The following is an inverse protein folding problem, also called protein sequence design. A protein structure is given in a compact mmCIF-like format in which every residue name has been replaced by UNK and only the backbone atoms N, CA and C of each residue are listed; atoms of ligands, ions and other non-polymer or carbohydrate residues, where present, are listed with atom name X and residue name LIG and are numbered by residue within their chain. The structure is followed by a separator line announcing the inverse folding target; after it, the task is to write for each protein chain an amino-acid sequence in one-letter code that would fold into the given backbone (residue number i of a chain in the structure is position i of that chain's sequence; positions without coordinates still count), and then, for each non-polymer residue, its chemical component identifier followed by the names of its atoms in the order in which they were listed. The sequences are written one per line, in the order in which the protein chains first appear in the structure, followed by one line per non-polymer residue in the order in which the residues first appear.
data_IF_701786995923
#
_entry.id   IF_701786995923
#
_cell.length_a   1.000
_cell.length_b   1.000
_cell.length_c   1.000
_cell.angle_alpha   90.00
_cell.angle_beta   90.00
_cell.angle_gamma   90.00
#
_symmetry.space_group_name_H-M   'P 1'
#
loop_
_entity.id
_entity.type
_entity.pdbx_description
1 polymer ?
#
# COMPACT_ATOMS: atom_id res chain seq x y z
N UNK A 1 23.48 -13.80 19.81
CA UNK A 1 23.87 -13.16 20.75
C UNK A 1 22.75 -12.36 21.93
N UNK A 2 23.26 -12.64 23.34
CA UNK A 2 22.11 -11.69 23.77
C UNK A 2 22.09 -10.65 24.72
N UNK A 3 22.10 -9.57 23.52
CA UNK A 3 22.42 -8.15 24.12
C UNK A 3 21.12 -7.30 24.58
N UNK A 4 21.63 -6.04 25.40
CA UNK A 4 20.32 -5.09 26.11
C UNK A 4 21.24 -3.78 26.17
N UNK A 5 20.40 -3.16 25.08
CA UNK A 5 20.20 -1.74 25.16
C UNK A 5 19.71 -1.15 25.75
N UNK A 6 19.89 -0.91 27.24
CA UNK A 6 19.30 0.05 28.43
C UNK A 6 18.27 1.43 28.11
N UNK A 7 19.35 2.22 27.05
CA UNK A 7 18.83 3.56 26.80
C UNK A 7 18.58 3.79 26.10
N UNK A 8 18.36 3.05 24.69
CA UNK A 8 18.88 3.44 23.26
C UNK A 8 18.21 2.57 22.19
N UNK A 9 18.29 2.79 21.10
CA UNK A 9 18.04 1.57 19.82
C UNK A 9 18.97 0.91 19.65
N UNK A 10 18.59 -0.43 18.88
CA UNK A 10 19.26 -1.43 18.30
C UNK A 10 20.06 -2.07 19.22
N UNK A 11 19.33 -3.43 20.07
CA UNK A 11 19.73 -4.28 21.04
C UNK A 11 21.13 -5.41 20.86
N UNK A 12 21.06 -5.32 19.72
CA UNK A 12 22.28 -6.05 18.94
C UNK A 12 23.45 -4.89 18.14
N UNK A 13 22.39 -4.17 17.36
CA UNK A 13 23.45 -3.86 16.13
C UNK A 13 22.40 -2.02 16.17
N UNK A 14 23.01 -0.91 16.20
CA UNK A 14 22.75 -0.04 15.81
C UNK A 14 23.75 0.59 14.60
N UNK A 15 22.16 1.07 13.45
CA UNK A 15 23.29 1.50 12.43
C UNK A 15 23.19 3.04 12.23
N UNK A 16 23.81 3.68 11.83
CA UNK A 16 23.42 5.04 11.50
C UNK A 16 24.41 5.09 10.23
N UNK A 17 23.61 5.46 8.84
CA UNK A 17 24.61 5.42 7.69
C UNK A 17 24.56 6.27 6.88
N UNK A 18 25.20 7.23 5.83
CA UNK A 18 25.29 7.82 4.79
C UNK A 18 24.57 7.38 3.50
N UNK A 19 24.02 7.24 3.14
CA UNK A 19 23.03 6.22 1.90
C UNK A 19 23.59 7.07 0.62
N UNK A 20 24.26 8.40 0.88
CA UNK A 20 24.60 9.13 -0.86
C UNK A 20 25.93 8.56 -1.06
N UNK A 21 26.70 8.18 0.21
CA UNK A 21 28.61 7.67 0.08
C UNK A 21 28.13 5.95 -0.41
N UNK A 22 29.48 6.08 -0.50
CA UNK A 22 30.01 4.75 -1.14
C UNK A 22 29.97 4.10 0.73
N UNK A 23 29.25 2.95 0.77
CA UNK A 23 28.90 2.33 1.94
C UNK A 23 28.71 0.51 1.13
N UNK A 24 29.04 -0.47 2.03
CA UNK A 24 28.68 -1.61 2.23
C UNK A 24 28.16 -2.37 3.40
N UNK A 25 27.15 -2.65 3.59
CA UNK A 25 26.59 -3.47 5.04
C UNK A 25 25.88 -4.86 4.63
N UNK A 26 26.48 -6.04 4.17
CA UNK A 26 25.87 -7.54 3.64
C UNK A 26 26.04 -8.23 4.96
N UNK A 27 24.76 -8.57 5.25
CA UNK A 27 24.97 -9.99 6.32
C UNK A 27 24.72 -11.21 5.40
N UNK A 28 25.92 -11.89 5.56
CA UNK A 28 26.16 -13.23 4.58
C UNK A 28 25.75 -14.47 5.29
N UNK A 29 25.79 -14.37 6.71
CA UNK A 29 25.65 -15.55 7.66
C UNK A 29 25.53 -14.87 9.26
N UNK A 30 24.06 -14.84 9.60
CA UNK A 30 24.57 -14.15 11.44
C UNK A 30 22.96 -14.37 12.02
N UNK A 31 23.29 -14.74 13.05
CA UNK A 31 21.90 -15.25 14.28
C UNK A 31 21.87 -14.13 15.09
N UNK A 32 21.15 -13.38 15.46
CA UNK A 32 20.83 -12.09 15.99
C UNK A 32 19.39 -12.60 17.06
N UNK A 33 19.28 -12.80 17.74
CA UNK A 33 18.52 -13.52 18.98
C UNK A 33 18.42 -13.15 20.17
N UNK A 34 17.18 -13.38 21.08
CA UNK A 34 17.30 -12.43 22.25
C UNK A 34 18.15 -11.22 22.71
N UNK A 35 17.71 -10.71 21.67
CA UNK A 35 18.08 -9.05 22.00
C UNK A 35 17.12 -7.88 22.50
N UNK A 36 17.63 -7.15 23.05
CA UNK A 36 16.50 -6.17 23.51
C UNK A 36 17.04 -4.70 23.36
N UNK A 37 16.26 -3.98 23.22
CA UNK A 37 16.05 -2.72 23.50
C UNK A 37 15.30 -1.75 24.78
N UNK A 38 15.19 -1.00 25.13
CA UNK A 38 14.70 -0.58 26.15
C UNK A 38 14.48 0.97 25.95
N UNK A 39 12.67 1.33 25.81
CA UNK A 39 12.72 3.03 25.38
C UNK A 39 13.41 3.84 26.94
N UNK A 40 14.14 4.88 26.80
CA UNK A 40 14.55 5.95 27.95
C UNK A 40 13.50 7.04 27.63
N UNK A 41 12.53 7.11 29.09
CA UNK A 41 11.51 7.84 29.18
C UNK A 41 12.28 9.20 29.30
N UNK A 42 13.72 9.44 29.37
CA UNK A 42 14.37 10.94 30.22
C UNK A 42 14.67 11.43 28.38
N UNK A 43 14.87 10.69 27.38
CA UNK A 43 15.26 10.93 26.45
C UNK A 43 14.22 12.02 25.61
N UNK A 44 14.93 12.97 24.72
CA UNK A 44 14.00 14.25 24.09
C UNK A 44 13.92 13.34 22.73
N UNK A 45 14.60 12.24 22.58
CA UNK A 45 14.34 11.96 20.95
C UNK A 45 13.68 10.28 21.54
N UNK A 46 13.12 10.00 20.17
CA UNK A 46 12.72 8.46 20.42
C UNK A 46 14.19 7.15 20.01
N UNK A 47 13.53 6.64 21.53
CA UNK A 47 14.94 5.51 21.85
C UNK A 47 13.16 4.02 22.05
N UNK A 48 14.17 2.51 22.33
CA UNK A 48 13.43 1.40 22.47
C UNK A 48 13.04 1.10 20.99
N UNK A 49 13.78 1.04 19.87
CA UNK A 49 13.48 0.37 18.71
C UNK A 49 14.60 -0.44 18.00
N UNK A 50 13.77 -1.23 17.60
CA UNK A 50 14.68 -2.39 17.00
C UNK A 50 15.78 -3.62 17.61
N UNK A 51 14.74 -4.41 18.45
CA UNK A 51 15.37 -5.39 19.43
C UNK A 51 16.84 -6.19 19.39
N UNK A 52 16.98 -6.31 17.92
CA UNK A 52 18.09 -6.47 17.30
C UNK A 52 18.89 -5.46 16.13
N UNK A 53 17.87 -5.10 15.13
CA UNK A 53 18.62 -3.88 14.50
C UNK A 53 17.88 -2.48 14.40
N UNK A 54 18.87 -1.73 14.75
CA UNK A 54 18.02 -0.63 14.34
C UNK A 54 18.63 0.23 13.17
N UNK A 55 18.08 0.37 11.89
CA UNK A 55 18.84 1.03 11.01
C UNK A 55 18.09 2.26 10.50
N UNK A 56 18.81 3.71 10.73
CA UNK A 56 19.07 4.71 10.07
C UNK A 56 19.50 5.15 8.64
N UNK A 57 18.97 5.73 8.43
CA UNK A 57 19.89 6.29 6.90
C UNK A 57 19.42 7.72 6.69
N UNK A 58 20.56 8.25 6.33
CA UNK A 58 20.78 9.46 5.66
C UNK A 58 21.07 9.83 4.25
N UNK A 59 20.48 10.66 3.68
CA UNK A 59 19.84 10.73 2.18
C UNK A 59 19.41 9.34 1.68
N UNK A 60 19.16 9.54 0.21
CA UNK A 60 18.05 8.22 -0.56
C UNK A 60 19.22 7.40 -0.76
N UNK A 61 18.82 6.02 -0.27
CA UNK A 61 19.08 4.98 -0.60
C UNK A 61 19.03 4.82 -2.31
N UNK A 62 19.74 4.21 -3.41
CA UNK A 62 19.42 3.26 -4.13
C UNK A 62 19.64 1.77 -3.69
N UNK A 63 18.43 1.16 -4.34
CA UNK A 63 18.51 -0.24 -4.39
C UNK A 63 19.18 -0.99 -5.58
N UNK A 64 19.93 -0.10 -6.35
CA UNK A 64 20.57 -1.08 -7.52
C UNK A 64 22.24 -0.53 -7.15
N UNK A 65 22.28 -0.42 -5.72
CA UNK A 65 23.94 -0.24 -5.32
C UNK A 65 24.09 -1.62 -4.76
N UNK A 66 23.41 -2.20 -4.24
CA UNK A 66 23.31 -3.29 -3.84
C UNK A 66 24.39 -3.79 -2.31
N UNK A 67 24.36 -2.52 -1.96
CA UNK A 67 25.13 -1.96 -0.47
C UNK A 67 24.32 -2.68 0.59
N UNK A 68 23.24 -2.61 0.80
CA UNK A 68 22.29 -2.65 1.49
C UNK A 68 21.41 -4.30 1.59
N UNK A 69 22.10 -5.65 2.55
CA UNK A 69 22.00 -7.29 1.70
C UNK A 69 21.60 -7.93 3.43
N UNK A 70 20.21 -7.92 3.80
CA UNK A 70 19.99 -8.71 4.82
C UNK A 70 19.34 -10.06 4.55
N UNK A 71 19.95 -10.74 3.31
CA UNK A 71 19.38 -11.79 3.08
C UNK A 71 20.18 -13.30 4.01
N UNK A 72 21.28 -13.27 4.58
CA UNK A 72 21.90 -13.92 5.27
C UNK A 72 21.66 -13.82 6.90
N UNK A 73 20.66 -12.96 6.69
CA UNK A 73 20.18 -12.70 8.79
C UNK A 73 19.16 -14.07 8.92
N UNK A 74 19.38 -14.17 10.22
CA UNK A 74 18.60 -15.63 10.76
C UNK A 74 18.19 -14.55 12.43
N UNK A 75 17.08 -14.11 12.55
CA UNK A 75 16.26 -13.22 13.52
C UNK A 75 16.07 -13.83 14.09
N UNK A 76 15.57 -13.53 15.44
CA UNK A 76 14.50 -14.14 16.20
C UNK A 76 14.04 -13.68 18.18
N UNK A 77 12.75 -13.63 18.44
CA UNK A 77 12.95 -13.78 20.13
C UNK A 77 14.16 -12.27 20.28
N UNK A 78 13.77 -11.29 19.62
CA UNK A 78 14.21 -9.80 20.03
C UNK A 78 13.24 -8.90 20.22
N UNK A 79 13.10 -8.12 21.13
CA UNK A 79 11.75 -7.41 21.92
C UNK A 79 12.42 -5.81 22.04
N UNK A 80 11.53 -5.53 22.11
CA UNK A 80 11.71 -3.87 22.87
C UNK A 80 10.09 -3.71 23.66
N UNK A 81 11.01 -3.50 24.86
CA UNK A 81 9.97 -3.62 25.95
C UNK A 81 8.87 -4.30 26.35
N UNK A 82 9.24 -5.56 25.52
CA UNK A 82 8.61 -6.83 25.32
C UNK A 82 7.69 -7.47 24.46
N UNK A 83 7.89 -6.00 23.80
CA UNK A 83 7.02 -6.32 22.44
C UNK A 83 7.60 -7.14 21.45
N UNK A 84 7.42 -8.08 20.15
CA UNK A 84 7.71 -8.44 19.57
C UNK A 84 8.26 -7.23 18.23
N UNK A 85 9.49 -7.10 18.32
CA UNK A 85 10.51 -6.18 17.34
C UNK A 85 12.16 -6.72 16.82
N UNK A 86 11.99 -7.18 15.97
CA UNK A 86 13.51 -7.33 15.97
C UNK A 86 14.54 -5.97 14.83
N UNK A 87 13.58 -6.23 13.60
CA UNK A 87 13.92 -4.66 13.11
C UNK A 87 13.34 -3.76 13.17
N UNK A 88 14.12 -2.35 13.16
CA UNK A 88 13.42 -0.87 13.04
C UNK A 88 14.12 0.02 12.06
N UNK A 89 13.72 -0.06 10.64
CA UNK A 89 14.17 1.06 9.67
C UNK A 89 13.82 2.42 9.80
N UNK A 90 14.33 3.00 9.13
CA UNK A 90 14.28 4.73 8.95
C UNK A 90 15.11 5.24 7.64
N UNK A 91 14.26 5.11 6.62
CA UNK A 91 15.03 5.40 5.56
C UNK A 91 14.41 6.22 4.41
N UNK A 92 14.33 7.36 3.86
CA UNK A 92 13.59 7.88 3.08
C UNK A 92 12.69 6.96 1.76
N UNK A 93 13.76 6.01 1.15
CA UNK A 93 13.46 5.05 0.48
C UNK A 93 13.39 3.24 0.49
N UNK A 94 12.82 3.47 1.81
CA UNK A 94 12.60 2.15 2.53
C UNK A 94 11.25 1.56 1.51
N UNK A 95 10.58 2.26 1.10
CA UNK A 95 9.65 1.32 0.28
C UNK A 95 9.79 1.09 -1.11
N UNK A 96 11.57 1.60 -2.02
CA UNK A 96 11.71 1.21 -2.69
C UNK A 96 12.67 0.02 -2.78
N UNK A 97 13.50 -0.16 -1.48
CA UNK A 97 14.30 -1.13 -0.71
C UNK A 97 13.44 -2.53 -0.54
N UNK A 98 12.37 -2.30 -0.30
CA UNK A 98 11.64 -3.56 0.25
C UNK A 98 10.83 -3.78 -1.28
N UNK A 99 10.76 -3.37 -1.94
CA UNK A 99 9.94 -3.70 -3.25
C UNK A 99 11.45 -3.82 -4.22
N UNK A 100 12.61 -3.56 -3.84
CA UNK A 100 13.55 -4.12 -4.53
C UNK A 100 13.75 -5.64 -4.57
N UNK A 101 13.79 -5.92 -5.81
CA UNK A 101 14.05 -7.84 -5.53
C UNK A 101 12.16 -8.81 -5.74
N UNK A 102 12.40 -9.65 -5.28
CA UNK A 102 11.10 -10.61 -4.75
C UNK A 102 11.30 -10.33 -3.65
N UNK A 103 9.75 -9.92 -2.98
CA UNK A 103 8.73 -10.51 -1.54
C UNK A 103 9.81 -10.13 -0.60
N UNK A 104 9.76 -8.73 -0.89
CA UNK A 104 11.17 -8.36 0.20
C UNK A 104 12.81 -8.76 1.05
N UNK A 105 12.97 -9.62 -0.48
CA UNK A 105 13.91 -10.77 -0.52
C UNK A 105 15.60 -10.19 0.18
N UNK A 106 15.63 -8.61 0.08
CA UNK A 106 16.59 -8.25 0.60
C UNK A 106 16.64 -7.70 2.15
N UNK A 107 15.46 -7.19 2.45
CA UNK A 107 14.90 -7.21 3.84
C UNK A 107 14.57 -7.70 4.65
N UNK A 108 14.17 -9.05 3.87
CA UNK A 108 13.22 -10.09 5.06
C UNK A 108 14.04 -10.97 5.96
N UNK A 109 15.33 -11.26 5.88
CA UNK A 109 16.44 -12.61 6.17
C UNK A 109 15.13 -13.53 6.08
N UNK A 110 15.35 -14.36 7.28
CA UNK A 110 14.10 -15.37 7.51
C UNK A 110 12.62 -15.17 7.95
N UNK A 111 12.58 -14.20 7.88
CA UNK A 111 10.99 -13.41 8.15
C UNK A 111 9.82 -14.20 7.06
N UNK A 112 8.93 -15.01 7.93
CA UNK A 112 8.26 -15.46 7.03
C UNK A 112 6.85 -15.07 6.83
N UNK A 113 6.01 -14.53 5.59
CA UNK A 113 4.60 -13.88 5.18
C UNK A 113 3.89 -15.00 5.60
N UNK A 114 3.76 -16.30 6.15
CA UNK A 114 2.69 -16.67 6.75
C UNK A 114 2.82 -17.10 8.39
N UNK A 115 4.17 -17.00 8.55
CA UNK A 115 4.46 -17.75 10.29
C UNK A 115 4.64 -16.99 11.07
N UNK A 116 5.81 -15.87 10.43
CA UNK A 116 6.24 -14.67 11.70
C UNK A 116 5.03 -13.58 12.15
N UNK A 117 5.67 -12.80 13.28
CA UNK A 117 4.71 -11.90 13.50
C UNK A 117 5.13 -10.78 12.87
N UNK A 118 3.57 -10.21 12.15
CA UNK A 118 4.09 -9.12 11.45
C UNK A 118 4.56 -7.68 12.24
N UNK A 119 4.86 -7.43 13.67
CA UNK A 119 5.54 -6.64 14.38
C UNK A 119 7.19 -6.98 13.80
N UNK A 120 7.82 -8.05 13.93
CA UNK A 120 8.64 -8.41 13.81
C UNK A 120 9.94 -7.58 12.87
N UNK A 121 9.19 -6.88 11.58
CA UNK A 121 9.64 -5.83 11.22
C UNK A 121 9.31 -4.86 10.25
N UNK A 122 9.72 -3.47 11.45
CA UNK A 122 9.18 -2.47 11.17
C UNK A 122 9.74 -1.29 10.57
N UNK A 123 9.28 -0.06 9.75
CA UNK A 123 9.82 0.61 9.88
C UNK A 123 9.07 2.36 9.27
N UNK A 124 9.48 2.93 9.17
CA UNK A 124 9.20 4.23 8.73
C UNK A 124 9.80 5.42 7.46
N UNK A 125 9.07 5.25 6.04
CA UNK A 125 9.86 6.00 5.17
C UNK A 125 10.06 7.34 5.32
N UNK A 126 10.83 7.77 6.16
CA UNK A 126 10.77 9.14 6.68
C UNK A 126 12.70 9.35 6.51
N UNK A 127 13.03 10.68 6.70
CA UNK A 127 14.60 10.72 7.12
C UNK A 127 14.76 10.77 8.60
N UNK A 128 16.33 10.70 8.52
CA UNK A 128 16.26 10.11 9.97
C UNK A 128 16.12 11.12 11.05
N UNK A 129 16.56 12.81 10.50
CA UNK A 129 16.36 14.00 11.05
C UNK A 129 14.84 14.47 11.88
N UNK A 130 13.78 13.62 10.63
CA UNK A 130 12.07 14.01 11.00
C UNK A 130 11.81 13.16 11.86
N UNK A 131 12.54 11.34 11.63
CA UNK A 131 12.43 10.98 12.98
C UNK A 131 12.58 11.67 14.34
N UNK A 132 13.54 12.04 14.60
CA UNK A 132 13.99 12.20 15.68
C UNK A 132 13.33 13.41 16.52
N UNK A 133 12.47 14.18 15.78
CA UNK A 133 11.75 15.17 15.78
C UNK A 133 10.12 14.59 16.07
N UNK A 134 9.74 13.46 15.60
CA UNK A 134 8.63 13.05 16.40
C UNK A 134 8.21 12.19 17.51
N UNK A 135 7.20 12.83 17.95
CA UNK A 135 6.50 12.01 19.48
C UNK A 135 6.23 11.05 19.15
N UNK A 136 6.52 9.95 19.84
CA UNK A 136 6.00 8.27 20.02
C UNK A 136 4.47 8.15 19.80
N UNK A 137 3.53 8.76 20.13
CA UNK A 137 2.65 8.64 19.65
C UNK A 137 2.20 8.81 17.83
N UNK A 138 2.88 9.90 17.57
CA UNK A 138 3.04 10.01 15.98
C UNK A 138 3.99 8.94 15.20
N UNK A 139 4.95 8.26 16.05
CA UNK A 139 5.27 7.08 15.49
C UNK A 139 4.59 5.93 15.25
N UNK A 140 4.30 5.32 16.18
CA UNK A 140 3.42 4.67 16.39
C UNK A 140 1.88 4.36 15.18
N UNK A 141 1.83 5.65 15.16
CA UNK A 141 0.49 5.98 14.20
C UNK A 141 1.31 5.84 12.27
N UNK A 142 2.35 6.37 12.36
CA UNK A 142 2.66 5.80 10.96
C UNK A 142 3.62 4.81 10.25
N UNK A 143 3.98 3.90 11.81
CA UNK A 143 4.80 3.06 11.19
C UNK A 143 4.56 1.75 10.66
N UNK A 144 5.00 1.06 9.78
CA UNK A 144 4.30 0.14 9.03
C UNK A 144 5.12 -1.15 9.36
N UNK A 145 4.78 -2.48 9.48
CA UNK A 145 4.99 -4.06 9.17
C UNK A 145 5.74 -3.87 7.63
N UNK A 146 6.96 -3.72 7.97
CA UNK A 146 7.47 -4.10 6.28
C UNK A 146 6.79 -4.89 5.26
N UNK A 147 6.50 -5.50 5.87
CA UNK A 147 6.06 -6.71 4.30
C UNK A 147 4.62 -5.93 3.98
N UNK A 148 4.22 -4.57 4.44
CA UNK A 148 3.54 -3.69 3.94
C UNK A 148 3.66 -3.37 2.39
N UNK A 149 5.11 -3.43 2.62
CA UNK A 149 5.62 -2.73 1.09
C UNK A 149 5.45 -3.79 0.12
N UNK A 150 5.92 -4.83 -0.07
CA UNK A 150 5.74 -5.80 -0.69
C UNK A 150 4.56 -6.68 -0.91
N UNK A 151 3.98 -6.50 -0.05
CA UNK A 151 2.74 -7.77 0.14
C UNK A 151 1.74 -6.94 -0.98
N UNK A 152 0.52 -8.06 -1.31
CA UNK A 152 -0.30 -7.24 -1.83
C UNK A 152 -1.07 -6.46 -0.82
N UNK A 153 -2.33 -5.17 -1.26
CA UNK A 153 -2.73 -4.51 -0.86
C UNK A 153 -4.08 -5.61 0.37
N UNK A 154 -4.46 -4.52 1.43
CA UNK A 154 -4.77 -4.98 2.39
C UNK A 154 -5.77 -5.69 2.05
N UNK A 155 -6.55 -7.26 2.55
CA UNK A 155 -7.97 -7.53 2.17
C UNK A 155 -7.73 -7.97 0.60
N UNK A 156 -6.77 -7.39 -0.49
CA UNK A 156 -7.33 -7.96 -1.37
C UNK A 156 -8.18 -6.89 -2.57
N UNK A 157 -7.89 -5.60 -1.97
CA UNK A 157 -8.67 -4.27 -1.94
C UNK A 157 -7.92 -3.39 -2.76
N UNK A 158 -7.86 -3.18 -3.96
CA UNK A 158 -7.02 -2.19 -4.72
C UNK A 158 -7.86 -0.77 -4.34
N UNK A 159 -7.51 -0.26 -3.69
CA UNK A 159 -8.07 1.00 -3.87
C UNK A 159 -7.62 2.14 -5.19
N UNK A 160 -8.36 3.08 -5.36
CA UNK A 160 -8.30 4.26 -5.94
C UNK A 160 -8.72 5.72 -5.68
N UNK A 161 -7.61 6.69 -5.93
CA UNK A 161 -8.53 7.95 -5.54
C UNK A 161 -8.08 8.97 -6.86
N UNK A 162 -8.67 9.62 -7.44
CA UNK A 162 -8.20 10.72 -8.23
C UNK A 162 -9.00 12.47 -7.93
N UNK A 163 -8.59 13.46 -8.87
CA UNK A 163 -9.42 14.63 -8.76
C UNK A 163 -8.42 15.37 -7.66
N UNK A 164 -8.92 16.79 -7.64
CA UNK A 164 -8.15 17.99 -7.10
C UNK A 164 -8.00 18.09 -5.46
N UNK A 165 -9.08 17.54 -5.00
CA UNK A 165 -9.01 17.70 -3.58
C UNK A 165 -7.98 16.26 -2.90
N UNK A 166 -6.89 16.18 -2.96
CA UNK A 166 -5.77 15.30 -2.51
C UNK A 166 -5.10 15.64 -1.46
N UNK A 167 -5.20 14.64 -0.47
CA UNK A 167 -4.40 14.61 0.59
C UNK A 167 -2.99 13.56 0.24
N UNK A 168 -3.29 12.84 -0.51
CA UNK A 168 -2.64 11.67 -0.87
C UNK A 168 -2.08 11.77 -2.24
N UNK A 169 -1.42 11.86 -3.07
CA UNK A 169 -1.08 11.83 -3.89
C UNK A 169 -1.34 10.31 -5.15
N UNK A 170 -2.47 10.52 -5.67
CA UNK A 170 -2.84 9.25 -6.38
C UNK A 170 -1.63 8.67 -7.37
N UNK A 171 -1.27 7.86 -7.85
CA UNK A 171 -0.56 7.37 -9.32
C UNK A 171 -0.77 6.05 -9.64
N UNK A 172 -0.92 6.03 -11.19
CA UNK A 172 -0.82 4.50 -11.69
C UNK A 172 0.59 3.79 -11.55
N UNK A 173 0.65 3.45 -11.13
CA UNK A 173 2.35 2.96 -10.51
C UNK A 173 2.55 1.61 -9.71
N UNK A 174 3.48 0.73 -10.28
CA UNK A 174 3.39 -0.97 -9.85
C UNK A 174 2.75 -1.42 -8.58
N UNK A 175 2.81 -0.80 -7.67
CA UNK A 175 2.86 -0.70 -6.32
C UNK A 175 1.54 -0.10 -5.76
N UNK A 176 0.61 0.22 -6.53
CA UNK A 176 -0.24 1.51 -6.34
C UNK A 176 -1.85 0.28 -5.75
N UNK A 177 -2.72 0.84 -5.19
CA UNK A 177 -3.59 0.01 -4.52
C UNK A 177 -3.92 -0.43 -2.78
N UNK A 178 -2.90 0.52 -2.23
CA UNK A 178 -2.93 1.10 -0.90
C UNK A 178 -3.72 1.95 -0.43
N UNK A 179 -4.49 2.40 0.28
CA UNK A 179 -5.06 3.13 0.60
C UNK A 179 -3.89 4.54 0.97
N UNK A 180 -3.14 4.58 1.13
CA UNK A 180 -2.43 5.89 1.21
C UNK A 180 -1.06 5.42 0.24
N UNK A 181 -1.28 5.04 -1.07
CA UNK A 181 -0.73 4.79 -2.19
C UNK A 181 -1.27 4.52 -3.45
N UNK A 182 -3.01 5.11 -3.64
CA UNK A 182 -3.45 4.62 -4.43
C UNK A 182 -3.34 4.92 -5.61
N UNK A 183 -3.96 3.96 -6.77
CA UNK A 183 -3.77 4.14 -8.19
C UNK A 183 -5.21 5.30 -8.36
N UNK A 184 -5.08 5.80 -9.60
CA UNK A 184 -4.92 6.53 -10.09
C UNK A 184 -6.34 6.64 -11.25
N UNK A 185 -6.41 5.63 -11.84
CA UNK A 185 -7.43 4.72 -12.69
C UNK A 185 -8.24 3.35 -12.32
N UNK A 186 -9.03 3.31 -12.60
CA UNK A 186 -9.91 2.24 -12.84
C UNK A 186 -9.25 1.24 -12.94
N UNK A 187 -9.19 1.40 -14.68
CA UNK A 187 -8.46 0.67 -15.40
C UNK A 187 -7.13 0.21 -15.31
N UNK A 188 -6.18 0.99 -14.83
CA UNK A 188 -4.93 0.61 -14.11
C UNK A 188 -4.76 -0.58 -12.80
N UNK A 189 -5.78 -0.01 -12.09
CA UNK A 189 -6.41 -1.09 -10.87
C UNK A 189 -6.67 -2.26 -11.13
N UNK A 190 -7.37 -2.04 -12.13
CA UNK A 190 -7.89 -3.81 -13.14
C UNK A 190 -6.75 -4.44 -13.33
N UNK A 191 -5.83 -4.37 -13.85
CA UNK A 191 -5.07 -4.32 -14.69
C UNK A 191 -3.54 -5.09 -13.48
N UNK A 192 -3.24 -4.00 -12.28
CA UNK A 192 -2.74 -4.26 -11.32
C UNK A 192 -2.80 -5.54 -10.83
N UNK A 193 -4.43 -5.74 -10.29
CA UNK A 193 -5.10 -7.12 -9.85
C UNK A 193 -4.91 -8.10 -10.53
N UNK A 194 -4.83 -8.30 -11.70
CA UNK A 194 -4.24 -9.35 -12.66
C UNK A 194 -2.79 -9.39 -12.57
N UNK A 195 -1.55 -8.66 -12.50
CA UNK A 195 -0.62 -8.62 -12.56
C UNK A 195 0.13 -9.23 -11.14
N UNK A 196 -0.18 -8.87 -10.31
CA UNK A 196 0.16 -8.90 -8.83
C UNK A 196 -0.53 -10.04 -8.27
N UNK A 197 -1.64 -10.60 -8.67
CA UNK A 197 -2.34 -11.76 -8.52
C UNK A 197 -1.78 -13.31 -8.99
N UNK A 198 -1.94 -12.87 -10.57
CA UNK A 198 -1.94 -13.82 -11.54
C UNK A 198 -0.44 -13.56 -12.53
N UNK A 199 0.37 -12.68 -12.33
CA UNK A 199 1.75 -12.81 -12.83
C UNK A 199 1.42 -12.34 -14.09
N UNK A 200 0.19 -11.60 -14.54
CA UNK A 200 0.59 -11.14 -15.91
C UNK A 200 -1.03 -10.19 -16.16
N UNK A 201 -1.14 -8.83 -16.91
CA UNK A 201 -2.05 -8.40 -17.35
C UNK A 201 -3.54 -9.00 -17.80
N UNK A 202 -3.45 -10.29 -18.56
CA UNK A 202 -4.39 -11.04 -19.10
C UNK A 202 -4.21 -11.87 -18.54
N UNK A 203 -4.21 -12.38 -16.89
CA UNK A 203 -4.68 -13.28 -16.21
C UNK A 203 -5.80 -12.86 -15.41
N UNK A 204 -7.11 -14.11 -15.04
CA UNK A 204 -8.56 -14.11 -15.28
C UNK A 204 -8.70 -14.36 -13.51
N UNK A 205 -8.83 -13.60 -12.69
CA UNK A 205 -9.32 -13.33 -11.89
C UNK A 205 -10.34 -13.35 -11.27
N UNK A 206 -10.87 -14.28 -10.14
CA UNK A 206 -12.15 -15.01 -10.25
C UNK A 206 -13.25 -13.37 -9.48
N UNK A 207 -12.18 -12.88 -8.82
CA UNK A 207 -13.19 -11.69 -7.77
C UNK A 207 -11.94 -10.90 -7.64
N UNK A 208 -12.91 -9.34 -8.58
CA UNK A 208 -12.18 -8.25 -7.94
C UNK A 208 -12.46 -7.21 -7.38
N UNK A 209 -11.96 -6.64 -6.54
CA UNK A 209 -12.77 -5.48 -5.12
C UNK A 209 -11.77 -4.27 -5.40
N UNK A 210 -12.19 -3.12 -5.82
CA UNK A 210 -11.92 -1.86 -5.43
C UNK A 210 -12.27 -0.99 -4.36
N UNK A 211 -11.88 -0.13 -3.86
CA UNK A 211 -12.21 0.13 -2.89
C UNK A 211 -11.64 2.07 -2.98
N UNK A 212 -12.82 2.88 -3.21
CA UNK A 212 -12.94 4.03 -3.44
C UNK A 212 -12.28 5.10 -1.94
N UNK A 213 -11.04 5.63 -2.00
CA UNK A 213 -10.71 5.85 -0.52
C UNK A 213 -11.82 7.16 -0.06
N UNK A 214 -11.70 7.45 1.97
CA UNK A 214 -12.48 8.54 1.65
C UNK A 214 -12.37 10.18 1.34
N UNK A 215 -11.42 10.44 0.60
CA UNK A 215 -11.13 11.75 -0.28
C UNK A 215 -11.97 11.26 -1.51
N UNK A 216 -12.73 10.20 -2.08
CA UNK A 216 -13.14 10.02 -3.11
C UNK A 216 -12.47 9.97 -4.51
N UNK A 217 -13.17 9.76 -5.83
CA UNK A 217 -12.78 9.46 -7.49
C UNK A 217 -13.44 10.44 -8.15
N UNK A 218 -13.30 11.27 -9.02
CA UNK A 218 -13.58 11.68 -10.04
C UNK A 218 -13.18 10.79 -11.32
N UNK A 219 -14.44 10.82 -11.89
CA UNK A 219 -14.99 9.48 -12.96
C UNK A 219 -14.81 10.77 -14.53
N UNK A 220 -13.66 11.27 -15.06
CA UNK A 220 -13.33 12.29 -16.16
C UNK A 220 -13.84 11.46 -17.33
N UNK A 221 -14.01 10.32 -17.77
CA UNK A 221 -14.80 9.49 -18.77
C UNK A 221 -15.17 8.68 -18.37
N UNK A 222 -16.33 8.62 -19.70
CA UNK A 222 -16.97 7.33 -19.55
C UNK A 222 -16.57 5.67 -19.60
N UNK A 223 -16.61 4.60 -18.42
CA UNK A 223 -15.58 3.63 -18.57
C UNK A 223 -16.47 2.58 -18.84
N UNK A 224 -15.85 1.46 -19.70
CA UNK A 224 -16.90 0.15 -20.28
C UNK A 224 -16.10 -0.72 -19.44
N UNK A 225 -16.86 -1.61 -18.31
CA UNK A 225 -16.42 -2.93 -18.02
C UNK A 225 -16.57 -4.37 -19.42
N UNK A 226 -15.93 -5.13 -19.30
CA UNK A 226 -16.04 -6.22 -20.50
C UNK A 226 -15.27 -7.14 -19.47
N UNK A 227 -15.49 -8.57 -19.16
CA UNK A 227 -14.85 -9.68 -18.82
C UNK A 227 -13.49 -10.07 -19.49
N UNK A 228 -13.22 -9.81 -20.32
CA UNK A 228 -12.27 -9.67 -21.57
C UNK A 228 -11.14 -8.37 -21.40
N UNK A 229 -11.65 -7.26 -21.38
CA UNK A 229 -10.31 -6.74 -20.71
C UNK A 229 -10.36 -6.41 -19.31
N UNK A 230 -11.50 -6.60 -18.61
CA UNK A 230 -11.67 -6.55 -16.80
C UNK A 230 -10.89 -7.50 -15.96
N UNK A 231 -10.56 -8.81 -16.76
CA UNK A 231 -10.12 -9.92 -16.45
C UNK A 231 -10.82 -10.90 -15.32
N UNK A 232 -12.25 -10.55 -15.13
CA UNK A 232 -13.17 -10.91 -14.20
C UNK A 232 -14.15 -10.71 -14.84
N UNK A 233 -15.19 -11.97 -13.95
CA UNK A 233 -16.62 -12.00 -14.04
C UNK A 233 -17.54 -10.84 -12.92
N UNK A 234 -16.82 -10.90 -12.17
CA UNK A 234 -17.04 -10.47 -10.50
C UNK A 234 -16.51 -9.19 -10.16
N UNK A 235 -16.95 -7.94 -10.34
CA UNK A 235 -16.54 -6.95 -10.00
C UNK A 235 -17.58 -5.94 -9.04
N UNK A 236 -16.63 -5.80 -7.61
CA UNK A 236 -17.21 -4.78 -6.86
C UNK A 236 -16.01 -3.51 -6.89
N UNK A 237 -17.17 -2.43 -6.66
CA UNK A 237 -16.29 -1.16 -6.40
C UNK A 237 -17.34 -0.23 -5.06
N UNK A 238 -16.45 -0.62 -4.03
CA UNK A 238 -17.32 -0.23 -3.20
C UNK A 238 -16.43 1.31 -2.30
N UNK A 239 -16.69 1.28 -0.90
CA UNK A 239 -16.86 2.38 -0.27
C UNK A 239 -14.49 1.73 0.44
N UNK A 240 -13.93 2.81 1.33
CA UNK A 240 -12.85 2.45 1.48
C UNK A 240 -12.78 0.98 2.52
N UNK A 241 -11.49 0.55 2.42
CA UNK A 241 -11.97 -1.14 2.64
C UNK A 241 -13.26 -1.94 3.61
N UNK A 242 -14.01 -1.97 2.16
CA UNK A 242 -15.44 -2.52 2.13
C UNK A 242 -15.61 -3.78 2.60
N UNK A 243 -16.36 -4.53 3.60
CA UNK A 243 -16.17 -5.60 4.04
C UNK A 243 -15.59 -6.13 5.42
N UNK A 244 -14.79 -5.03 6.00
CA UNK A 244 -13.76 -5.42 6.62
C UNK A 244 -14.56 -4.54 8.42
N UNK A 245 -13.65 -5.25 9.45
CA UNK A 245 -13.41 -4.33 10.73
C UNK A 245 -13.38 -2.48 10.72
N UNK A 246 -12.33 -2.53 10.04
CA UNK A 246 -11.75 -1.20 9.42
C UNK A 246 -12.89 -0.24 8.47
N UNK A 247 -13.56 -1.28 7.71
CA UNK A 247 -14.16 -0.51 6.16
C UNK A 247 -14.97 0.95 6.92
N UNK A 248 -14.49 2.22 5.88
CA UNK A 248 -15.28 3.55 6.67
C UNK A 248 -16.83 3.08 6.52
N UNK A 249 -16.88 4.04 7.49
CA UNK A 249 -18.81 4.14 8.15
C UNK A 249 -19.62 4.98 7.21
N UNK A 250 -18.85 5.69 6.29
CA UNK A 250 -19.32 6.83 5.02
C UNK A 250 -19.46 6.05 4.20
N UNK A 251 -20.32 6.65 3.34
CA UNK A 251 -20.26 6.36 1.32
C UNK A 251 -18.83 7.02 0.76
N UNK A 252 -18.38 6.33 -0.02
CA UNK A 252 -17.23 6.91 -0.54
C UNK A 252 -17.74 7.91 -1.48
N UNK A 253 -17.07 9.14 -2.41
CA UNK A 253 -17.71 9.72 -3.35
C UNK A 253 -17.28 9.16 -4.53
N UNK A 254 -17.97 9.37 -5.40
CA UNK A 254 -17.98 8.99 -6.82
C UNK A 254 -18.34 10.32 -7.60
N UNK A 255 -17.16 11.02 -8.22
CA UNK A 255 -17.83 12.37 -9.05
C UNK A 255 -17.76 12.18 -10.55
N UNK A 256 -18.78 12.44 -11.37
CA UNK A 256 -19.03 12.48 -12.63
C UNK A 256 -18.45 13.32 -12.96
N UNK A 257 -17.18 13.91 -14.09
CA UNK A 257 -17.23 15.29 -14.51
C UNK A 257 -17.08 15.31 -15.89
N UNK A 258 -18.07 15.76 -16.15
CA UNK A 258 -18.61 15.85 -17.54
C UNK A 258 -17.80 16.87 -17.95
N UNK A 259 -17.61 18.18 -17.39
CA UNK A 259 -16.84 19.29 -17.89
C UNK A 259 -17.93 20.22 -18.21
N UNK A 260 -18.71 20.25 -17.92
CA UNK A 260 -19.68 21.12 -19.00
C UNK A 260 -21.06 20.53 -19.83
N UNK A 261 -22.38 21.40 -19.90
CA UNK A 261 -23.57 21.29 -20.70
C UNK A 261 -23.16 20.40 -21.80
N UNK A 262 -22.19 21.34 -22.96
CA UNK A 262 -21.80 21.20 -24.19
C UNK A 262 -20.89 20.33 -24.66
N UNK A 263 -20.50 19.45 -23.25
CA UNK A 263 -19.31 18.75 -23.24
C UNK A 263 -19.08 17.68 -24.45
N UNK A 264 -18.34 17.04 -25.21
CA UNK A 264 -18.51 15.79 -26.26
C UNK A 264 -18.25 14.70 -25.56
N UNK A 265 -17.51 14.33 -24.29
CA UNK A 265 -17.15 13.40 -22.96
C UNK A 265 -18.20 11.97 -23.59
N UNK A 266 -19.47 12.82 -23.79
CA UNK A 266 -20.52 11.74 -23.88
C UNK A 266 -20.54 11.01 -25.48
N UNK A 267 -20.09 11.98 -26.45
CA UNK A 267 -20.47 11.22 -27.78
C UNK A 267 -20.25 9.78 -27.86
N UNK A 268 -21.05 8.99 -28.69
CA UNK A 268 -21.19 8.04 -28.54
C UNK A 268 -21.13 6.43 -27.84
N UNK A 269 -20.94 6.93 -26.60
CA UNK A 269 -21.03 5.95 -25.35
C UNK A 269 -22.75 6.05 -24.85
N UNK A 270 -22.89 5.09 -23.86
CA UNK A 270 -24.26 4.58 -23.99
C UNK A 270 -24.42 4.40 -22.48
N UNK A 271 -23.51 4.77 -21.51
CA UNK A 271 -23.33 4.86 -19.90
C UNK A 271 -22.09 5.59 -19.61
N UNK A 272 -21.89 6.26 -18.59
CA UNK A 272 -20.69 6.70 -17.69
C UNK A 272 -20.05 5.11 -17.36
N UNK A 273 -20.95 4.62 -16.77
CA UNK A 273 -20.64 2.78 -16.36
C UNK A 273 -21.34 2.43 -17.04
N UNK A 274 -20.56 1.53 -18.42
CA UNK A 274 -21.27 0.47 -19.35
C UNK A 274 -20.76 -1.05 -18.75
N UNK A 275 -21.93 -1.66 -18.93
CA UNK A 275 -21.08 -3.23 -18.64
C UNK A 275 -21.67 -3.95 -19.90
N UNK A 276 -21.00 -4.05 -20.74
CA UNK A 276 -21.22 -4.66 -21.99
C UNK A 276 -21.12 -6.18 -22.12
N UNK A 277 -21.66 -6.65 -22.93
CA UNK A 277 -21.40 -8.38 -23.30
C UNK A 277 -22.01 -9.27 -21.78
N UNK A 278 -22.04 -10.50 -21.91
CA UNK A 278 -22.63 -11.45 -21.40
C UNK A 278 -22.26 -11.80 -20.05
N UNK A 279 -22.36 -12.34 -18.66
CA UNK A 279 -22.33 -12.90 -17.71
C UNK A 279 -21.00 -11.78 -16.87
N UNK A 280 -21.46 -10.81 -16.44
CA UNK A 280 -20.04 -9.84 -15.50
C UNK A 280 -21.05 -9.33 -14.68
N UNK A 281 -21.29 -9.68 -13.70
CA UNK A 281 -21.99 -9.43 -12.06
C UNK A 281 -21.11 -8.08 -11.43
N UNK A 282 -21.82 -6.81 -11.73
CA UNK A 282 -20.93 -6.02 -11.72
C UNK A 282 -21.71 -5.04 -9.92
N UNK A 283 -21.20 -4.78 -9.03
CA UNK A 283 -21.58 -4.67 -7.46
C UNK A 283 -21.27 -2.76 -7.35
N UNK A 284 -21.92 -2.31 -6.47
CA UNK A 284 -21.55 -1.25 -6.48
C UNK A 284 -21.97 -0.62 -4.99
N UNK A 285 -21.53 -0.67 -3.79
CA UNK A 285 -21.66 -1.04 -2.49
C UNK A 285 -21.00 0.58 -1.87
N UNK A 286 -22.07 1.12 -1.12
CA UNK A 286 -21.37 2.53 -0.17
C UNK A 286 -21.17 3.40 -1.07
N UNK A 287 -21.63 3.43 -2.29
CA UNK A 287 -21.39 4.88 -2.92
C UNK A 287 -22.19 5.73 -3.26
N UNK A 288 -21.48 6.82 -2.95
CA UNK A 288 -22.62 8.33 -3.20
C UNK A 288 -22.01 8.93 -4.84
N UNK A 289 -22.91 8.53 -5.63
CA UNK A 289 -22.73 8.95 -7.03
C UNK A 289 -23.34 10.77 -7.20
N UNK A 290 -22.61 11.43 -7.39
CA UNK A 290 -22.85 13.08 -7.65
C UNK A 290 -22.22 13.29 -8.97
N UNK A 291 -22.68 14.69 -9.72
CA UNK A 291 -22.12 15.25 -11.08
C UNK A 291 -21.36 16.48 -10.55
N UNK A 292 -20.79 16.82 -11.37
CA UNK A 292 -19.84 18.34 -11.31
C UNK A 292 -21.23 19.23 -11.95
N UNK A 293 -22.66 18.97 -11.67
CA UNK A 293 -23.32 19.68 -12.15
C UNK A 293 -23.86 19.80 -13.59
N UNK A 294 -23.03 19.34 -14.41
CA UNK A 294 -23.56 19.27 -15.37
C UNK A 294 -24.75 18.00 -15.58
N UNK A 295 -25.87 18.44 -16.86
CA UNK A 295 -26.67 17.82 -17.19
C UNK A 295 -26.15 16.33 -18.10
N UNK A 296 -25.83 15.08 -17.66
CA UNK A 296 -26.09 14.57 -18.12
C UNK A 296 -26.38 13.97 -19.32
N UNK A 297 -26.61 13.10 -20.74
CA UNK A 297 -27.56 12.99 -21.62
C UNK A 297 -26.99 11.23 -21.85
N UNK A 298 -26.57 10.82 -21.52
CA UNK A 298 -26.63 9.46 -21.03
C UNK A 298 -26.53 8.81 -19.48
N UNK A 299 -27.13 7.57 -19.12
CA UNK A 299 -26.98 7.00 -17.71
C UNK A 299 -25.92 7.33 -17.23
N UNK A 300 -26.59 7.21 -15.54
CA UNK A 300 -24.89 6.80 -15.53
C UNK A 300 -24.09 5.58 -15.41
N UNK A 301 -25.37 4.50 -15.71
CA UNK A 301 -25.15 3.01 -15.47
C UNK A 301 -25.85 2.38 -16.60
N UNK A 302 -25.53 1.66 -17.43
CA UNK A 302 -25.93 1.19 -18.81
C UNK A 302 -25.29 -0.19 -18.65
N UNK A 303 -26.27 -1.06 -19.05
CA UNK A 303 -26.01 -2.56 -18.92
C UNK A 303 -26.88 -3.41 -20.58
N UNK A 304 -25.67 -4.08 -20.67
CA UNK A 304 -26.07 -4.57 -22.76
C UNK A 304 -25.61 -5.98 -22.23
N UNK A 305 -26.48 -7.01 -22.51
CA UNK A 305 -26.18 -8.79 -22.49
C UNK A 305 -27.40 -9.42 -21.57
N UNK A 306 -27.28 -10.62 -21.93
CA UNK A 306 -27.78 -11.25 -20.73
C UNK A 306 -27.11 -11.39 -19.52
N UNK A 307 -27.92 -12.04 -18.47
CA UNK A 307 -27.31 -12.36 -17.19
C UNK A 307 -25.89 -11.82 -17.04
N UNK A 308 -26.15 -10.18 -17.07
CA UNK A 308 -25.31 -9.15 -16.60
C UNK A 308 -26.28 -8.59 -15.62
N UNK A 309 -25.91 -7.81 -14.25
CA UNK A 309 -27.03 -7.48 -13.13
C UNK A 309 -25.87 -6.78 -12.18
N UNK A 310 -26.45 -5.19 -11.38
CA UNK A 310 -26.01 -4.57 -11.33
C UNK A 310 -26.80 -4.60 -9.68
N UNK A 311 -26.22 -4.83 -8.49
CA UNK A 311 -26.12 -4.12 -7.21
C UNK A 311 -26.04 -3.52 -6.81
N UNK A 312 -27.04 -2.51 -5.77
CA UNK A 312 -26.96 -1.25 -5.37
C UNK A 312 -26.93 -1.75 -3.84
#
# INVERSE_FOLDING_TARGET
MHCVCNRGNGGAIYIEVDLTTQFEFQIKDALIKECQAKTNITSSYPTGYGGGIFLSGIGDYDPYSNSLNFKGLNISNNSVDNRKQSIYIIMSKLKEWCRYGTAGEFVKGNYSDTDSNENELQGIPISFEQFLSLPSDQIQLIQKPLEYYWALPQYDIWHIQSGTAQTIISEDQQWCGNIDEPCESIEYALKQISIRKGGNETYYISHKIIGITEVGFELTNPFEFNPVTTQTNHLIIANQLFGTSSAMIDKSLLKIMKGGNDSNIENGKQGWISLIQQGLIFKLYFINIVTDQSKLTIPIIYIEGSDSYVDL
#
